data_IF_278785005552
#
_entry.id   IF_278785005552
#
_cell.length_a   1.000
_cell.length_b   1.000
_cell.length_c   1.000
_cell.angle_alpha   90.00
_cell.angle_beta   90.00
_cell.angle_gamma   90.00
#
_symmetry.space_group_name_H-M   'P 1'
#
loop_
_entity.id
_entity.type
_entity.pdbx_description
1 polymer ?
#
# COMPACT_ATOMS: atom_id res chain seq x y z
N UNK A 1 21.76 -20.85 0.12
CA UNK A 1 23.27 -21.13 0.59
C UNK A 1 23.09 -20.03 2.02
N UNK A 2 22.39 -19.18 2.09
CA UNK A 2 22.95 -17.79 3.24
C UNK A 2 22.42 -18.66 4.44
N UNK A 3 21.03 -19.10 4.98
CA UNK A 3 20.77 -20.22 5.81
C UNK A 3 22.15 -20.83 6.58
N UNK A 4 22.82 -21.60 5.76
CA UNK A 4 23.50 -22.55 6.00
C UNK A 4 25.01 -21.49 6.81
N UNK A 5 25.38 -20.01 5.97
CA UNK A 5 25.93 -19.50 6.76
C UNK A 5 25.46 -19.04 7.93
N UNK A 6 24.31 -18.64 7.89
CA UNK A 6 23.66 -17.84 9.58
C UNK A 6 23.96 -18.75 10.42
N UNK A 7 23.48 -20.33 9.94
CA UNK A 7 23.63 -21.21 11.12
C UNK A 7 24.60 -21.42 11.99
N UNK A 8 26.15 -21.64 10.33
CA UNK A 8 27.43 -21.55 11.24
C UNK A 8 27.81 -20.15 12.15
N UNK A 9 27.55 -19.49 11.71
CA UNK A 9 28.27 -18.43 12.25
C UNK A 9 27.17 -17.84 13.74
N UNK A 10 25.68 -18.75 14.16
CA UNK A 10 24.84 -18.71 15.27
C UNK A 10 25.78 -19.88 16.38
N UNK A 11 26.28 -20.89 15.52
CA UNK A 11 26.63 -22.12 15.91
C UNK A 11 27.62 -21.56 16.57
N UNK A 12 28.82 -20.87 16.00
CA UNK A 12 30.20 -20.60 16.58
C UNK A 12 29.89 -19.22 17.79
N UNK A 13 28.74 -18.72 17.82
CA UNK A 13 28.82 -17.83 18.87
C UNK A 13 28.08 -17.74 19.84
N UNK A 14 28.48 -18.46 20.32
CA UNK A 14 27.77 -19.10 21.93
C UNK A 14 27.18 -17.90 22.66
N UNK A 15 28.21 -16.79 23.24
CA UNK A 15 27.91 -15.18 23.35
C UNK A 15 26.44 -14.90 22.81
N UNK A 16 25.84 -14.84 21.56
CA UNK A 16 25.02 -14.50 20.69
C UNK A 16 23.70 -15.27 20.78
N UNK A 17 23.97 -16.58 20.94
CA UNK A 17 22.96 -17.71 21.41
C UNK A 17 22.58 -17.28 22.75
N UNK A 18 23.47 -16.90 23.51
CA UNK A 18 22.59 -16.49 25.21
C UNK A 18 22.15 -15.59 25.03
N UNK A 19 22.47 -14.60 24.17
CA UNK A 19 21.87 -13.44 24.13
C UNK A 19 20.02 -13.31 23.58
N UNK A 20 20.27 -14.12 22.74
CA UNK A 20 18.72 -14.64 21.48
C UNK A 20 17.64 -15.38 22.73
N UNK A 21 18.29 -16.00 23.49
CA UNK A 21 17.76 -16.94 24.59
C UNK A 21 16.71 -15.94 25.36
N UNK A 22 17.74 -15.51 25.86
CA UNK A 22 17.04 -14.64 26.98
C UNK A 22 16.51 -13.43 26.37
N UNK A 23 15.80 -13.60 24.91
CA UNK A 23 15.12 -12.25 24.43
C UNK A 23 14.03 -12.73 24.94
N UNK A 24 13.20 -11.75 24.86
CA UNK A 24 11.45 -12.34 25.45
C UNK A 24 10.69 -13.12 23.99
N UNK A 25 11.41 -12.86 22.69
CA UNK A 25 10.48 -13.81 21.35
C UNK A 25 11.15 -15.16 21.90
N UNK A 26 12.60 -15.34 21.71
CA UNK A 26 12.59 -16.63 21.92
C UNK A 26 12.57 -17.44 23.28
N UNK A 27 12.44 -16.99 24.48
CA UNK A 27 11.48 -17.28 25.04
C UNK A 27 9.64 -17.90 25.53
N UNK A 28 9.14 -16.79 24.41
CA UNK A 28 8.04 -17.16 24.55
C UNK A 28 7.52 -18.64 23.31
N UNK A 29 8.54 -18.71 22.23
CA UNK A 29 8.52 -19.38 21.23
C UNK A 29 8.87 -20.99 21.71
N UNK A 30 9.81 -20.88 23.14
CA UNK A 30 9.75 -22.15 23.40
C UNK A 30 8.70 -22.82 24.54
N UNK A 31 8.49 -21.32 25.07
CA UNK A 31 7.44 -22.05 26.19
C UNK A 31 6.01 -22.54 25.44
N UNK A 32 5.89 -21.96 23.87
CA UNK A 32 4.66 -22.54 23.13
C UNK A 32 5.40 -23.78 22.68
N UNK A 33 5.94 -23.78 22.36
CA UNK A 33 6.59 -25.53 22.09
C UNK A 33 6.84 -26.38 22.78
N UNK A 34 7.28 -26.08 24.15
CA UNK A 34 7.20 -27.27 25.18
C UNK A 34 5.50 -27.26 25.39
N UNK A 35 4.43 -26.28 25.45
CA UNK A 35 3.32 -26.23 25.88
C UNK A 35 3.02 -27.16 24.63
N UNK A 36 2.98 -27.26 23.03
CA UNK A 36 2.44 -28.34 21.66
C UNK A 36 3.18 -29.48 22.31
N UNK A 37 4.78 -29.51 22.49
CA UNK A 37 4.91 -31.17 22.81
C UNK A 37 3.81 -31.18 23.80
N UNK A 38 3.85 -31.01 25.55
CA UNK A 38 3.38 -31.64 26.49
C UNK A 38 1.46 -31.96 25.99
N UNK A 39 0.78 -30.68 25.66
CA UNK A 39 -0.28 -31.01 25.11
C UNK A 39 -0.80 -31.61 24.16
N UNK A 40 0.38 -31.79 22.95
CA UNK A 40 0.24 -32.87 22.52
C UNK A 40 0.44 -34.51 22.46
N UNK A 41 1.17 -34.27 23.69
CA UNK A 41 1.98 -36.24 24.00
C UNK A 41 0.59 -36.51 25.38
N UNK A 42 -0.48 -35.40 26.00
CA UNK A 42 -0.89 -35.75 26.64
C UNK A 42 -2.42 -36.69 25.93
N UNK A 43 -2.86 -35.56 24.33
CA UNK A 43 -3.77 -36.04 23.85
C UNK A 43 -3.14 -37.33 22.94
N UNK A 44 -1.95 -37.42 22.66
CA UNK A 44 -1.83 -38.74 21.90
C UNK A 44 -1.76 -39.92 22.85
N UNK A 45 -1.67 -39.88 24.11
CA UNK A 45 -1.21 -41.39 24.96
C UNK A 45 -3.09 -41.78 24.76
N UNK A 46 -3.88 -40.60 24.99
CA UNK A 46 -5.41 -40.94 25.19
C UNK A 46 -6.23 -41.04 23.47
N UNK A 47 -6.09 -40.37 22.58
CA UNK A 47 -6.04 -40.95 20.96
C UNK A 47 -5.68 -42.33 20.53
N UNK A 48 -4.61 -43.15 21.33
CA UNK A 48 -4.01 -44.55 21.24
C UNK A 48 -5.01 -45.63 21.75
N UNK A 49 -5.68 -45.53 22.47
CA UNK A 49 -6.87 -46.15 22.84
C UNK A 49 -8.44 -45.92 21.73
N UNK A 50 -8.64 -45.35 21.40
CA UNK A 50 -9.69 -44.88 20.28
C UNK A 50 -9.18 -45.39 18.61
N UNK A 51 -7.89 -45.18 18.41
CA UNK A 51 -7.50 -45.59 17.14
C UNK A 51 -7.29 -47.00 17.26
N UNK A 52 -7.21 -47.50 18.29
CA UNK A 52 -7.18 -49.08 17.98
C UNK A 52 -8.69 -49.74 18.18
N UNK A 53 -9.82 -48.68 18.32
CA UNK A 53 -11.22 -49.22 18.36
C UNK A 53 -11.95 -48.87 17.29
N UNK A 54 -11.59 -47.51 16.36
CA UNK A 54 -12.30 -47.16 15.24
C UNK A 54 -11.84 -47.41 13.46
N UNK A 55 -10.46 -48.35 13.94
CA UNK A 55 -10.15 -48.97 12.20
C UNK A 55 -9.26 -47.48 11.40
N UNK A 56 -8.29 -47.33 11.97
CA UNK A 56 -7.16 -46.25 11.38
C UNK A 56 -7.33 -45.38 10.86
N UNK A 57 -8.18 -45.75 9.79
CA UNK A 57 -8.61 -45.00 7.85
C UNK A 57 -9.65 -44.03 8.67
N UNK A 58 -10.41 -44.31 9.26
CA UNK A 58 -11.40 -43.47 9.37
C UNK A 58 -11.63 -41.88 10.58
N UNK A 59 -10.46 -42.45 11.29
CA UNK A 59 -9.72 -41.40 11.95
C UNK A 59 -9.49 -40.29 12.02
N UNK A 60 -8.04 -40.90 10.88
CA UNK A 60 -7.28 -39.69 10.44
C UNK A 60 -7.55 -38.78 9.77
N UNK A 61 -8.93 -39.20 8.96
CA UNK A 61 -9.67 -38.02 7.72
C UNK A 61 -10.10 -37.26 8.43
N UNK A 62 -10.59 -37.52 9.79
CA UNK A 62 -12.24 -37.08 10.34
C UNK A 62 -11.31 -35.53 11.26
N UNK A 63 -10.40 -36.63 12.14
CA UNK A 63 -9.98 -35.22 13.14
C UNK A 63 -8.76 -34.23 12.62
N UNK A 64 -7.88 -34.98 11.38
CA UNK A 64 -6.54 -34.43 10.80
C UNK A 64 -6.81 -32.99 10.23
N UNK A 65 -8.30 -32.85 10.02
CA UNK A 65 -8.56 -31.44 9.52
C UNK A 65 -9.07 -30.50 10.32
N UNK A 66 -9.62 -30.95 11.43
CA UNK A 66 -10.04 -29.82 12.41
C UNK A 66 -8.51 -29.49 13.19
N UNK A 67 -7.55 -30.59 13.94
CA UNK A 67 -6.18 -30.39 14.52
C UNK A 67 -5.45 -29.01 13.93
N UNK A 68 -5.80 -29.31 12.11
CA UNK A 68 -4.77 -28.44 11.43
C UNK A 68 -5.36 -27.04 11.05
N UNK A 69 -6.67 -27.02 11.49
CA UNK A 69 -7.44 -25.74 11.48
C UNK A 69 -7.63 -24.99 12.67
N UNK A 70 -7.29 -25.57 13.91
CA UNK A 70 -6.86 -25.42 15.43
C UNK A 70 -5.39 -24.91 15.24
N UNK A 71 -4.83 -25.80 14.65
CA UNK A 71 -3.06 -24.93 14.71
C UNK A 71 -3.02 -24.15 13.87
N UNK A 72 -3.80 -23.74 12.51
CA UNK A 72 -3.48 -22.80 11.90
C UNK A 72 -4.00 -21.28 12.60
N UNK A 73 -5.34 -21.27 13.07
CA UNK A 73 -5.55 -20.16 13.81
C UNK A 73 -4.86 -20.36 14.95
N UNK A 74 -3.90 -20.82 16.12
CA UNK A 74 -2.87 -20.74 17.04
C UNK A 74 -1.89 -20.18 16.37
N UNK A 75 -1.68 -20.06 15.20
CA UNK A 75 -0.37 -20.04 14.25
C UNK A 75 -0.42 -18.77 13.96
N UNK A 76 -2.03 -18.52 13.46
CA UNK A 76 -2.24 -17.27 13.40
C UNK A 76 -2.25 -15.85 14.89
N UNK A 77 -2.70 -15.95 15.66
CA UNK A 77 -2.52 -15.40 16.98
C UNK A 77 -0.96 -15.39 17.51
N UNK A 78 -0.59 -16.47 17.15
CA UNK A 78 1.05 -16.43 17.34
C UNK A 78 1.75 -15.51 16.36
N UNK A 79 1.71 -15.55 15.18
CA UNK A 79 2.37 -14.71 14.26
C UNK A 79 2.32 -13.34 14.73
N UNK A 80 0.71 -12.96 15.13
CA UNK A 80 -0.25 -11.53 15.21
C UNK A 80 1.05 -11.15 16.76
N UNK A 81 1.20 -11.66 18.17
CA UNK A 81 1.83 -11.75 19.36
C UNK A 81 3.45 -11.81 19.12
N UNK A 82 3.59 -12.72 18.51
CA UNK A 82 4.97 -12.85 18.29
C UNK A 82 6.20 -11.09 17.52
N UNK A 83 5.17 -11.46 16.46
CA UNK A 83 5.77 -10.41 15.36
C UNK A 83 5.68 -8.97 15.38
N UNK A 84 4.72 -8.88 16.53
CA UNK A 84 4.27 -7.47 16.49
C UNK A 84 5.00 -6.32 16.85
N UNK A 85 6.02 -7.17 18.08
CA UNK A 85 7.15 -5.74 18.74
C UNK A 85 7.74 -5.69 17.73
N UNK A 86 8.30 -6.98 16.49
CA UNK A 86 9.28 -7.47 15.85
C UNK A 86 9.36 -6.94 14.32
N UNK A 87 7.53 -6.63 13.97
CA UNK A 87 6.93 -5.71 12.62
C UNK A 87 7.10 -4.21 12.92
N UNK A 88 6.45 -3.78 13.99
CA UNK A 88 6.54 -2.42 14.59
C UNK A 88 8.17 -1.87 14.72
N UNK A 89 8.73 -2.70 15.51
CA UNK A 89 10.31 -2.21 15.55
C UNK A 89 11.15 -2.40 13.93
N UNK A 90 10.73 -3.57 13.41
CA UNK A 90 11.39 -3.48 11.99
C UNK A 90 10.71 -2.17 10.96
N UNK A 91 9.60 -2.01 11.02
CA UNK A 91 9.45 -0.93 10.13
C UNK A 91 9.75 0.30 10.21
N UNK A 92 10.85 0.38 11.19
CA UNK A 92 11.56 1.95 11.76
C UNK A 92 12.87 1.02 12.22
N UNK A 93 13.08 0.34 12.10
CA UNK A 93 14.62 -0.77 12.01
C UNK A 93 15.23 -0.76 10.36
N UNK A 94 14.45 -1.04 10.06
CA UNK A 94 14.78 -1.72 8.28
C UNK A 94 15.04 -0.12 7.66
N UNK A 95 14.47 0.66 7.55
CA UNK A 95 14.50 1.48 6.70
C UNK A 95 15.80 2.74 7.22
N UNK A 96 16.11 2.31 8.64
CA UNK A 96 17.70 3.46 9.55
C UNK A 96 18.89 2.61 9.39
N UNK A 97 18.59 0.71 9.20
CA UNK A 97 20.11 0.30 9.41
C UNK A 97 19.58 -0.25 7.87
N UNK A 98 19.22 -0.88 7.07
CA UNK A 98 19.59 -0.88 5.41
C UNK A 98 20.06 0.19 4.99
N UNK A 99 19.91 1.06 5.06
CA UNK A 99 20.63 2.44 4.82
C UNK A 99 22.31 2.28 5.04
N UNK A 100 22.94 1.43 5.88
CA UNK A 100 23.96 1.59 6.59
C UNK A 100 24.50 0.41 5.99
N UNK A 101 23.93 -0.49 5.65
CA UNK A 101 24.79 -2.02 5.36
C UNK A 101 25.20 -2.32 3.99
N UNK A 102 24.12 -1.79 2.71
CA UNK A 102 24.23 -2.63 1.36
C UNK A 102 24.77 -0.99 0.62
N UNK A 103 25.81 -0.69 0.60
CA UNK A 103 26.04 0.47 -0.33
C UNK A 103 26.51 -0.16 -1.75
N UNK A 104 25.55 -0.24 -2.25
CA UNK A 104 25.18 -1.03 -3.69
C UNK A 104 24.69 -0.07 -4.54
N UNK A 105 25.25 0.98 -5.63
CA UNK A 105 24.62 1.61 -6.41
C UNK A 105 23.72 1.47 -7.21
N UNK A 106 23.46 0.05 -7.19
CA UNK A 106 22.36 -0.67 -7.98
C UNK A 106 20.96 -0.50 -7.14
N UNK A 107 20.81 -0.92 -6.04
CA UNK A 107 19.56 -1.25 -5.10
C UNK A 107 19.39 0.19 -5.15
N UNK A 108 20.57 1.32 -4.52
CA UNK A 108 20.01 2.44 -4.09
C UNK A 108 18.90 3.22 -5.32
N UNK A 109 19.29 3.21 -6.54
CA UNK A 109 18.56 3.27 -7.66
C UNK A 109 17.08 2.69 -8.06
N UNK A 110 17.03 1.41 -7.30
CA UNK A 110 15.58 0.56 -7.05
C UNK A 110 14.95 1.50 -6.03
N UNK A 111 15.43 1.38 -4.73
CA UNK A 111 15.52 2.40 -3.66
C UNK A 111 14.38 3.51 -3.36
N UNK A 112 15.35 4.33 -4.48
CA UNK A 112 14.85 6.29 -4.80
C UNK A 112 14.28 6.07 -5.69
N UNK A 113 13.58 4.98 -6.78
CA UNK A 113 12.84 4.70 -7.95
C UNK A 113 11.44 4.62 -7.04
N UNK A 114 11.68 3.95 -5.94
CA UNK A 114 10.54 3.74 -5.15
C UNK A 114 10.04 4.41 -3.76
N UNK A 115 10.98 5.54 -3.47
CA UNK A 115 11.48 6.64 -2.91
C UNK A 115 10.41 7.79 -3.44
N UNK A 116 10.05 8.03 -4.75
CA UNK A 116 9.57 8.75 -5.76
C UNK A 116 8.05 8.56 -6.33
N UNK A 117 7.82 7.88 -5.15
CA UNK A 117 6.21 7.64 -4.75
C UNK A 117 4.72 9.44 -4.83
N UNK A 118 4.45 10.07 -6.07
CA UNK A 118 4.20 10.80 -5.87
C UNK A 118 2.98 10.71 -5.71
N UNK A 119 1.86 11.47 -4.34
CA UNK A 119 0.73 11.71 -4.38
C UNK A 119 0.39 13.29 -4.88
N UNK A 120 -0.63 12.84 -5.87
CA UNK A 120 -1.95 13.74 -6.01
C UNK A 120 -2.90 14.01 -5.67
N UNK A 121 -3.65 15.24 -5.76
CA UNK A 121 -4.60 15.66 -5.79
C UNK A 121 -5.64 16.04 -7.25
N UNK A 122 -6.60 15.16 -7.09
CA UNK A 122 -7.39 15.04 -8.72
C UNK A 122 -8.80 16.00 -8.31
N UNK A 123 -9.26 16.66 -8.98
CA UNK A 123 -10.33 17.76 -8.64
C UNK A 123 -11.18 16.96 -9.92
N UNK A 124 -11.65 16.62 -9.44
CA UNK A 124 -12.73 15.94 -10.47
C UNK A 124 -14.04 17.21 -10.75
N UNK A 125 -13.97 17.83 -12.03
CA UNK A 125 -14.95 19.11 -12.10
C UNK A 125 -15.93 18.53 -13.02
N UNK A 126 -17.31 18.16 -12.89
CA UNK A 126 -18.61 17.31 -13.01
C UNK A 126 -19.25 18.58 -14.32
N UNK A 127 -19.17 19.99 -13.61
CA UNK A 127 -19.64 21.05 -14.19
C UNK A 127 -19.43 22.41 -13.77
N UNK A 128 -18.88 23.13 -14.69
CA UNK A 128 -18.20 24.65 -14.21
C UNK A 128 -19.31 25.60 -13.98
N UNK A 129 -20.58 25.36 -14.77
CA UNK A 129 -21.79 26.53 -14.48
C UNK A 129 -21.89 26.40 -12.83
N UNK A 130 -22.60 25.04 -12.21
CA UNK A 130 -22.69 24.79 -10.92
C UNK A 130 -21.46 24.88 -9.87
N UNK A 131 -20.24 25.15 -10.22
CA UNK A 131 -19.25 24.19 -9.54
C UNK A 131 -19.19 23.21 -9.02
N UNK A 132 -20.00 22.54 -9.74
CA UNK A 132 -19.82 20.59 -9.51
C UNK A 132 -18.31 19.96 -9.35
N UNK A 133 -18.14 20.25 -7.83
CA UNK A 133 -16.04 19.53 -7.97
C UNK A 133 -16.50 18.85 -6.82
N UNK A 134 -15.39 17.67 -7.11
CA UNK A 134 -14.63 16.79 -5.88
C UNK A 134 -13.61 16.61 -6.22
N UNK A 135 -12.83 16.16 -4.93
CA UNK A 135 -11.44 15.84 -4.83
C UNK A 135 -11.49 14.44 -4.72
N UNK A 136 -10.19 13.75 -5.33
CA UNK A 136 -9.55 12.61 -5.10
C UNK A 136 -7.88 12.21 -4.87
N UNK A 137 -7.84 11.79 -3.95
CA UNK A 137 -6.11 11.52 -3.70
C UNK A 137 -5.69 10.20 -4.72
N UNK A 138 -4.73 10.31 -5.63
CA UNK A 138 -4.31 9.47 -6.18
C UNK A 138 -2.79 8.96 -5.92
N UNK A 139 -2.21 8.00 -4.95
CA UNK A 139 -1.01 7.82 -3.85
C UNK A 139 -0.48 6.97 -5.20
N UNK A 140 1.03 6.37 -4.69
CA UNK A 140 1.89 5.65 -5.50
C UNK A 140 2.26 6.12 -7.24
N UNK A 141 2.37 7.28 -7.62
CA UNK A 141 2.35 7.38 -8.93
C UNK A 141 4.17 7.64 -9.20
N UNK A 142 4.41 7.34 -10.15
CA UNK A 142 6.10 7.24 -10.82
C UNK A 142 5.94 8.65 -11.48
N UNK A 143 6.54 9.77 -11.60
CA UNK A 143 6.88 10.60 -12.57
C UNK A 143 6.95 10.63 -14.27
N UNK A 144 7.54 9.20 -14.62
CA UNK A 144 7.57 8.68 -16.01
C UNK A 144 6.17 8.08 -16.33
N UNK A 145 4.80 8.20 -15.61
CA UNK A 145 3.67 7.96 -16.01
C UNK A 145 3.34 8.77 -17.11
N UNK A 146 2.50 8.65 -18.19
CA UNK A 146 2.01 9.24 -19.12
C UNK A 146 0.30 9.92 -18.91
N UNK A 147 0.18 11.29 -19.73
CA UNK A 147 -0.90 11.74 -19.21
C UNK A 147 -2.27 10.68 -19.50
N UNK A 148 -1.93 9.87 -20.43
CA UNK A 148 -3.06 9.31 -20.82
C UNK A 148 -3.05 7.93 -19.75
N UNK A 149 -2.51 7.21 -19.46
CA UNK A 149 -2.03 6.63 -18.35
C UNK A 149 -2.38 6.90 -16.86
N UNK A 150 -2.11 8.62 -16.63
CA UNK A 150 -2.69 8.89 -15.69
C UNK A 150 -4.35 9.21 -15.81
N UNK A 151 -4.98 9.27 -16.91
CA UNK A 151 -6.59 9.28 -17.28
C UNK A 151 -7.12 7.94 -16.58
N UNK A 152 -6.23 6.74 -17.48
CA UNK A 152 -7.03 5.15 -17.30
C UNK A 152 -6.75 4.81 -15.54
N UNK A 153 -5.59 5.56 -14.74
CA UNK A 153 -5.23 5.27 -13.51
C UNK A 153 -6.67 5.97 -12.61
N UNK A 154 -7.31 7.29 -12.71
CA UNK A 154 -8.37 8.07 -12.45
C UNK A 154 -9.36 7.06 -12.33
N UNK A 155 -9.95 7.24 -13.92
CA UNK A 155 -11.32 6.18 -13.91
C UNK A 155 -11.12 4.95 -13.44
N UNK A 156 -10.41 4.12 -13.67
CA UNK A 156 -10.32 2.70 -13.03
C UNK A 156 -10.63 3.06 -11.56
N UNK A 157 -10.28 3.76 -10.62
CA UNK A 157 -9.98 4.11 -9.43
C UNK A 157 -11.35 4.88 -9.18
N UNK A 158 -12.32 5.41 -9.63
CA UNK A 158 -13.44 5.90 -9.57
C UNK A 158 -14.85 5.13 -8.84
N UNK A 159 -14.80 4.00 -9.29
CA UNK A 159 -15.81 2.99 -8.74
C UNK A 159 -15.67 2.79 -7.37
N UNK A 160 -14.38 2.42 -6.67
CA UNK A 160 -13.66 2.27 -5.41
C UNK A 160 -13.62 3.60 -4.52
N UNK A 161 -13.58 4.71 -5.01
CA UNK A 161 -13.81 5.89 -4.34
C UNK A 161 -15.42 6.23 -3.48
N UNK A 162 -15.72 6.70 -2.59
CA UNK A 162 -16.46 7.35 -1.93
C UNK A 162 -17.35 8.15 -2.82
N UNK A 163 -17.30 8.13 -4.22
CA UNK A 163 -18.04 9.55 -4.71
C UNK A 163 -19.12 9.36 -5.23
N UNK A 164 -20.30 10.70 -5.80
CA UNK A 164 -21.78 10.50 -5.76
C UNK A 164 -21.61 9.54 -7.48
N UNK A 165 -22.95 8.77 -7.37
CA UNK A 165 -22.79 8.00 -8.35
C UNK A 165 -22.64 9.08 -9.96
N UNK A 166 -23.02 10.43 -10.11
CA UNK A 166 -22.92 11.28 -11.09
C UNK A 166 -21.37 11.82 -11.72
N UNK A 167 -20.56 11.67 -10.31
CA UNK A 167 -18.94 11.32 -11.04
C UNK A 167 -18.72 9.74 -11.44
N UNK A 168 -19.51 9.05 -11.34
CA UNK A 168 -18.81 7.87 -11.32
C UNK A 168 -19.07 7.81 -13.04
N UNK A 169 -20.37 8.24 -13.65
CA UNK A 169 -20.91 8.06 -15.06
C UNK A 169 -20.45 9.48 -15.84
N UNK A 170 -19.87 9.88 -15.48
CA UNK A 170 -19.21 11.46 -16.07
C UNK A 170 -18.19 11.25 -16.95
N UNK A 171 -18.51 11.58 -17.86
CA UNK A 171 -16.90 11.52 -18.96
C UNK A 171 -15.84 12.84 -19.03
N UNK A 172 -15.39 12.42 -18.63
CA UNK A 172 -13.71 12.99 -18.69
C UNK A 172 -13.20 12.87 -19.38
N UNK A 173 -12.30 13.85 -20.13
CA UNK A 173 -11.22 13.74 -21.38
C UNK A 173 -9.82 14.73 -20.98
N UNK A 174 -9.78 15.81 -19.78
CA UNK A 174 -8.77 16.47 -20.31
C UNK A 174 -8.21 16.58 -18.57
N UNK A 175 -7.18 16.59 -18.25
CA UNK A 175 -5.99 16.94 -17.37
C UNK A 175 -5.59 18.25 -17.85
N UNK A 176 -6.03 19.28 -16.59
CA UNK A 176 -4.94 20.44 -16.35
C UNK A 176 -4.39 20.47 -14.79
N UNK A 177 -3.03 21.31 -15.31
CA UNK A 177 -2.65 21.57 -13.84
C UNK A 177 -3.15 22.50 -13.06
N UNK A 178 -3.89 22.46 -11.74
CA UNK A 178 -4.16 23.75 -11.33
C UNK A 178 -3.58 24.67 -10.52
N UNK A 179 -2.85 23.77 -9.41
CA UNK A 179 -1.87 24.47 -8.74
C UNK A 179 -0.59 23.26 -8.54
N UNK A 180 0.30 24.31 -8.41
CA UNK A 180 1.89 23.38 -7.41
C UNK A 180 1.84 23.58 -6.51
N UNK A 181 2.18 22.96 -5.31
CA UNK A 181 2.63 23.05 -3.91
C UNK A 181 3.43 24.52 -3.95
N UNK A 182 3.43 25.60 -2.35
CA UNK A 182 3.62 26.51 -2.31
C UNK A 182 3.99 27.16 -3.58
N UNK A 183 3.10 27.49 -4.74
CA UNK A 183 2.51 28.45 -5.68
C UNK A 183 1.71 29.23 -5.02
N UNK A 184 1.31 30.54 -5.72
CA UNK A 184 0.06 31.18 -5.39
C UNK A 184 -1.13 30.25 -6.00
N UNK A 185 -2.08 30.73 -4.92
CA UNK A 185 -2.69 30.33 -5.92
C UNK A 185 -4.11 30.78 -6.65
N UNK A 186 -4.77 30.58 -7.91
CA UNK A 186 -5.42 31.57 -8.61
C UNK A 186 -7.00 32.41 -7.57
N UNK A 187 -6.97 33.25 -8.62
CA UNK A 187 -8.63 33.85 -7.63
C UNK A 187 -9.91 33.30 -8.23
N UNK A 188 -9.53 31.91 -9.41
CA UNK A 188 -10.75 31.56 -9.42
C UNK A 188 -10.68 30.54 -8.68
N UNK A 189 -11.74 29.76 -8.05
CA UNK A 189 -12.30 28.72 -7.43
C UNK A 189 -12.11 26.99 -7.54
N UNK A 190 -12.77 27.25 -9.15
CA UNK A 190 -13.38 26.14 -10.07
C UNK A 190 -11.85 25.59 -10.50
N UNK A 191 -11.15 26.50 -11.66
CA UNK A 191 -9.92 26.37 -11.96
C UNK A 191 -9.59 27.56 -12.50
N UNK A 192 -8.12 27.03 -13.09
CA UNK A 192 -7.17 28.18 -13.50
C UNK A 192 -7.76 27.91 -15.07
N UNK A 193 -7.67 29.66 -15.58
CA UNK A 193 -8.10 29.79 -16.42
C UNK A 193 -7.01 30.34 -17.79
N UNK A 194 -5.85 30.90 -17.11
CA UNK A 194 -4.82 31.25 -17.38
C UNK A 194 -3.91 30.04 -18.33
N UNK A 195 -2.99 30.47 -19.03
CA UNK A 195 -1.38 29.79 -19.98
C UNK A 195 -2.15 28.07 -20.13
N UNK A 196 -3.12 28.01 -20.63
CA UNK A 196 -3.68 26.82 -21.33
C UNK A 196 -2.67 25.93 -21.97
N UNK A 197 -1.78 26.29 -22.85
CA UNK A 197 -0.62 25.72 -23.50
C UNK A 197 0.58 24.72 -22.34
N UNK A 198 0.87 25.84 -21.13
CA UNK A 198 1.54 24.97 -20.49
C UNK A 198 0.85 24.21 -19.15
N UNK A 199 -0.33 24.21 -19.21
CA UNK A 199 -0.83 23.54 -17.71
C UNK A 199 -1.77 22.37 -18.51
N UNK A 200 -1.91 22.84 -19.68
CA UNK A 200 -2.87 21.10 -20.01
C UNK A 200 -1.61 20.28 -20.50
N UNK A 201 -2.28 19.30 -19.70
CA UNK A 201 -1.49 17.41 -19.75
C UNK A 201 -1.78 16.94 -20.68
N UNK A 202 -0.94 16.70 -22.01
CA UNK A 202 -0.87 16.13 -22.94
C UNK A 202 -0.65 14.27 -23.06
N UNK A 203 -1.38 13.67 -23.75
CA UNK A 203 -1.79 12.23 -23.70
C UNK A 203 -0.55 11.64 -23.92
N UNK A 204 0.57 12.22 -24.61
CA UNK A 204 1.92 11.45 -25.10
C UNK A 204 3.03 12.04 -24.03
N UNK A 205 2.58 13.08 -23.27
CA UNK A 205 4.09 13.40 -22.66
C UNK A 205 3.94 12.90 -21.08
N UNK A 206 5.03 13.16 -20.38
CA UNK A 206 5.05 12.58 -19.20
C UNK A 206 4.75 13.48 -18.12
N UNK A 207 4.42 12.89 -16.85
CA UNK A 207 4.26 13.70 -15.63
C UNK A 207 6.00 14.51 -15.02
N UNK A 208 6.92 13.95 -15.43
CA UNK A 208 8.10 14.78 -15.14
C UNK A 208 7.99 15.86 -16.23
N UNK A 209 7.34 15.82 -17.40
CA UNK A 209 8.16 16.90 -18.37
C UNK A 209 7.04 18.25 -17.88
N UNK A 210 6.10 18.19 -17.26
CA UNK A 210 5.28 19.02 -16.12
C UNK A 210 5.97 19.68 -15.10
N UNK A 211 7.18 18.95 -14.72
CA UNK A 211 7.39 19.41 -13.28
C UNK A 211 6.57 19.12 -12.19
N UNK A 212 5.52 18.17 -12.66
CA UNK A 212 4.94 17.67 -10.93
C UNK A 212 5.67 17.13 -9.90
N UNK A 213 4.97 17.93 -8.89
CA UNK A 213 5.56 17.70 -7.78
C UNK A 213 4.58 16.82 -6.30
N UNK A 214 4.76 16.36 -5.48
CA UNK A 214 4.11 15.36 -4.83
C UNK A 214 3.19 17.05 -3.83
N UNK A 215 1.58 16.50 -4.14
CA UNK A 215 0.77 16.98 -3.50
C UNK A 215 0.10 17.92 -4.74
N UNK A 216 0.63 18.08 -5.56
CA UNK A 216 0.18 19.02 -7.31
C UNK A 216 -1.44 18.87 -7.21
N UNK A 217 -2.03 19.77 -7.41
CA UNK A 217 -3.75 19.76 -7.99
C UNK A 217 -3.68 19.66 -9.30
N UNK A 218 -4.52 18.63 -9.40
CA UNK A 218 -4.33 18.37 -10.83
C UNK A 218 -6.42 18.57 -11.73
N UNK A 219 -6.72 19.12 -12.45
CA UNK A 219 -8.22 18.94 -12.70
C UNK A 219 -8.13 18.25 -13.75
N UNK A 220 -9.18 17.98 -13.59
CA UNK A 220 -9.94 16.35 -14.99
C UNK A 220 -11.43 16.53 -14.98
N UNK A 221 -11.78 17.19 -15.97
CA UNK A 221 -12.96 17.80 -16.80
C UNK A 221 -13.40 17.44 -18.17
N UNK A 222 -14.26 17.88 -18.83
CA UNK A 222 -14.66 18.24 -20.16
C UNK A 222 -14.42 19.21 -20.90
N UNK A 223 -13.09 19.06 -22.22
CA UNK A 223 -12.47 20.22 -22.63
C UNK A 223 -13.68 21.12 -23.12
N UNK A 224 -14.57 20.40 -24.23
CA UNK A 224 -15.93 21.41 -24.78
C UNK A 224 -16.80 21.88 -23.42
N UNK A 225 -16.92 21.93 -22.17
CA UNK A 225 -17.36 22.28 -21.07
C UNK A 225 -16.50 23.42 -20.41
N UNK A 226 -15.59 23.62 -20.29
CA UNK A 226 -14.27 24.49 -20.13
C UNK A 226 -14.16 25.47 -21.02
N UNK A 227 -14.33 25.48 -22.39
CA UNK A 227 -14.14 26.39 -23.40
C UNK A 227 -15.40 27.50 -23.48
N UNK A 228 -16.80 26.71 -23.24
CA UNK A 228 -17.88 27.33 -22.85
C UNK A 228 -17.65 28.44 -21.51
N UNK A 229 -17.25 27.44 -20.02
CA UNK A 229 -17.15 28.57 -19.31
C UNK A 229 -15.91 29.75 -19.24
N UNK A 230 -14.97 29.32 -20.49
CA UNK A 230 -13.79 30.48 -20.65
C UNK A 230 -14.10 31.26 -21.10
N UNK A 231 -15.13 31.81 -22.10
CA UNK A 231 -16.06 32.41 -22.71
C UNK A 231 -16.71 33.25 -22.05
N UNK A 232 -17.92 32.26 -21.53
CA UNK A 232 -18.58 33.04 -20.66
C UNK A 232 -18.44 32.50 -18.72
N UNK A 233 -17.42 32.90 -18.02
CA UNK A 233 -16.86 32.60 -16.31
C UNK A 233 -18.80 33.25 -15.65
N UNK A 234 -19.24 32.32 -16.01
CA UNK A 234 -20.57 32.69 -14.60
C UNK A 234 -19.90 32.91 -13.06
N UNK A 235 -20.63 33.82 -13.10
CA UNK A 235 -19.62 34.35 -11.60
C UNK A 235 -21.29 34.92 -11.05
N UNK A 236 -21.56 33.52 -10.29
CA UNK A 236 -22.76 33.75 -9.76
C UNK A 236 -22.34 35.26 -8.32
N UNK A 237 -23.30 36.28 -8.71
CA UNK A 237 -23.50 37.18 -8.17
C UNK A 237 -23.95 36.30 -6.96
N UNK A 238 -23.62 36.55 -6.26
CA UNK A 238 -24.13 36.30 -4.56
C UNK A 238 -25.05 37.80 -4.17
#
# INVERSE_FOLDING_TARGET
MVWRHLARYLANNEQLVNKLAESYPIRRAAQLTAYFYHSGRAKYIERKGEFQRAGGVRYIQRQGKQDINDMKLVMKDFTQVLFRPWIDLYKDISVQNLKIMFNDSEIQDKIDSTNNCLTLSIRLIRSFEYRNVRHIAIRNLNEQIRGSELKNIILKSLPSQTIPLPFKTFEFDTLKIEHYPHQAKTNDVVIRREDDEQFLIADDKTLRDYKIVDGTEIAFFKMADYETYKQNPVFLME
#
